data_IF_774842718012
#
_entry.id   IF_774842718012
#
_cell.length_a   1.000
_cell.length_b   1.000
_cell.length_c   1.000
_cell.angle_alpha   90.00
_cell.angle_beta   90.00
_cell.angle_gamma   90.00
#
_symmetry.space_group_name_H-M   'P 1'
#
loop_
_entity.id
_entity.type
_entity.pdbx_description
1 polymer ?
#
# COMPACT_ATOMS: atom_id res chain seq x y z
N UNK A 1 -21.88 14.87 23.48
CA UNK A 1 -20.94 13.71 23.38
C UNK A 1 -22.09 12.13 23.57
N UNK A 2 -22.48 12.26 24.47
CA UNK A 2 -23.49 11.45 24.61
C UNK A 2 -24.23 10.88 24.22
N UNK A 3 -24.97 12.21 23.21
CA UNK A 3 -26.25 11.27 22.65
C UNK A 3 -25.73 11.21 20.91
N UNK A 4 -24.65 11.69 20.87
CA UNK A 4 -24.03 11.64 19.29
C UNK A 4 -23.99 9.70 19.16
N UNK A 5 -23.12 9.29 20.09
CA UNK A 5 -22.70 8.06 20.22
C UNK A 5 -23.75 7.15 20.29
N UNK A 6 -24.56 6.83 21.19
CA UNK A 6 -25.63 6.88 21.33
C UNK A 6 -26.32 6.47 20.13
N UNK A 7 -26.85 7.46 19.20
CA UNK A 7 -27.01 7.28 18.05
C UNK A 7 -26.18 6.56 16.89
N UNK A 8 -24.64 6.77 17.25
CA UNK A 8 -24.35 6.25 16.30
C UNK A 8 -24.18 4.72 16.33
N UNK A 9 -23.91 4.27 17.74
CA UNK A 9 -24.68 2.79 18.17
C UNK A 9 -25.54 2.56 17.18
N UNK A 10 -26.39 2.80 17.64
CA UNK A 10 -28.27 2.69 17.10
C UNK A 10 -27.84 2.10 15.52
N UNK A 11 -27.54 3.24 14.94
CA UNK A 11 -27.36 3.23 13.19
C UNK A 11 -26.39 2.21 12.61
N UNK A 12 -25.26 1.95 13.26
CA UNK A 12 -24.50 0.79 13.71
C UNK A 12 -24.85 -0.34 13.60
N UNK A 13 -25.75 -0.59 14.54
CA UNK A 13 -26.78 -2.02 15.15
C UNK A 13 -27.92 -2.12 13.83
N UNK A 14 -28.06 -1.65 13.84
CA UNK A 14 -29.14 -1.10 12.60
C UNK A 14 -29.24 -1.77 11.04
N UNK A 15 -27.83 -1.64 10.57
CA UNK A 15 -27.39 -1.31 9.18
C UNK A 15 -26.34 -2.40 9.45
N UNK A 16 -25.72 -2.77 10.43
CA UNK A 16 -25.23 -4.13 10.32
C UNK A 16 -26.33 -5.52 10.53
N UNK A 17 -27.38 -5.01 10.86
CA UNK A 17 -28.32 -6.21 10.87
C UNK A 17 -29.23 -6.53 9.55
N UNK A 18 -29.47 -5.12 8.73
CA UNK A 18 -29.81 -5.07 7.25
C UNK A 18 -28.45 -6.09 6.09
N UNK A 19 -27.21 -5.58 6.69
CA UNK A 19 -26.24 -6.51 5.81
C UNK A 19 -26.35 -7.85 6.28
N UNK A 20 -26.85 -8.58 7.53
CA UNK A 20 -27.08 -9.98 8.06
C UNK A 20 -28.18 -10.54 6.97
N UNK A 21 -28.98 -10.02 5.90
CA UNK A 21 -29.91 -10.27 5.09
C UNK A 21 -29.98 -8.90 3.84
N UNK A 22 -28.58 -9.16 3.22
CA UNK A 22 -28.27 -8.13 2.74
C UNK A 22 -29.48 -8.18 1.41
N UNK A 23 -29.65 -6.90 0.61
CA UNK A 23 -30.48 -6.58 -0.50
C UNK A 23 -29.90 -7.22 -1.60
N UNK A 24 -31.17 -7.77 -2.71
CA UNK A 24 -31.02 -8.53 -3.26
C UNK A 24 -30.15 -7.42 -4.52
N UNK A 25 -30.84 -6.30 -4.65
CA UNK A 25 -30.42 -5.29 -5.50
C UNK A 25 -29.02 -4.57 -5.57
N UNK A 26 -28.04 -4.71 -6.44
CA UNK A 26 -26.83 -4.25 -6.17
C UNK A 26 -26.49 -2.74 -5.78
N UNK A 27 -27.28 -1.80 -6.51
CA UNK A 27 -27.56 -0.61 -6.01
C UNK A 27 -27.71 -0.38 -4.29
N UNK A 28 -28.42 -1.01 -3.97
CA UNK A 28 -29.26 -0.99 -2.90
C UNK A 28 -27.96 -1.54 -1.88
N UNK A 29 -27.68 -2.85 -2.01
CA UNK A 29 -26.57 -3.22 -1.49
C UNK A 29 -25.16 -2.07 -1.05
N UNK A 30 -25.09 -1.58 -2.21
CA UNK A 30 -23.70 -0.86 -2.34
C UNK A 30 -24.30 0.33 -1.40
N UNK A 31 -25.60 1.14 -1.56
CA UNK A 31 -26.09 2.12 -0.63
C UNK A 31 -25.99 1.52 0.64
N UNK A 32 -26.13 0.41 1.44
CA UNK A 32 -26.05 0.17 2.28
C UNK A 32 -24.64 0.06 3.27
N UNK A 33 -23.85 -0.89 2.22
CA UNK A 33 -22.47 -0.93 2.36
C UNK A 33 -21.78 0.66 2.52
N UNK A 34 -22.12 1.61 1.70
CA UNK A 34 -21.05 3.00 2.05
C UNK A 34 -22.06 3.55 3.82
N UNK A 35 -23.28 3.34 3.74
CA UNK A 35 -24.04 3.64 5.17
C UNK A 35 -23.02 2.78 6.20
N UNK A 36 -22.77 1.73 6.09
CA UNK A 36 -21.66 1.38 7.12
C UNK A 36 -20.69 1.52 7.26
N UNK A 37 -19.66 1.63 5.93
CA UNK A 37 -18.11 2.76 5.96
C UNK A 37 -18.49 3.85 6.67
N UNK A 38 -19.46 4.36 6.11
CA UNK A 38 -19.14 6.01 6.60
C UNK A 38 -19.63 5.82 8.33
N UNK A 39 -20.39 5.39 8.89
CA UNK A 39 -20.43 4.68 9.98
C UNK A 39 -19.12 4.41 10.91
N UNK A 40 -18.40 3.52 10.32
CA UNK A 40 -17.40 2.77 10.77
C UNK A 40 -16.48 4.13 10.99
N UNK A 41 -15.86 5.00 9.76
CA UNK A 41 -14.94 5.45 9.93
C UNK A 41 -14.75 6.55 11.23
N UNK A 42 -16.26 6.92 11.87
CA UNK A 42 -16.57 7.84 12.75
C UNK A 42 -16.32 7.31 14.52
N UNK A 43 -16.11 6.05 14.32
CA UNK A 43 -15.68 5.20 15.72
C UNK A 43 -14.36 4.93 15.67
N UNK A 44 -14.00 5.21 17.27
CA UNK A 44 -12.22 5.57 17.24
C UNK A 44 -12.46 3.87 18.05
N UNK A 45 -10.61 3.73 17.89
CA UNK A 45 -9.76 2.80 17.83
C UNK A 45 -10.41 2.12 19.81
N UNK A 46 -9.94 0.93 20.14
CA UNK A 46 -10.74 0.65 21.01
C UNK A 46 -12.25 1.05 21.57
N UNK A 47 -12.79 0.42 20.86
CA UNK A 47 -14.07 1.35 21.40
C UNK A 47 -15.18 0.64 22.76
N UNK A 48 -15.88 0.83 23.33
CA UNK A 48 -16.62 0.92 24.67
C UNK A 48 -17.44 -0.32 24.49
N UNK A 49 -17.55 -1.08 25.39
CA UNK A 49 -18.51 -2.50 25.33
C UNK A 49 -19.86 -2.53 24.38
N UNK A 50 -20.44 -1.18 24.59
CA UNK A 50 -22.04 -0.47 23.46
C UNK A 50 -21.36 -0.53 22.43
N UNK A 51 -20.83 0.03 22.04
CA UNK A 51 -20.28 0.08 20.52
C UNK A 51 -19.56 -1.32 20.01
N UNK A 52 -19.28 -1.53 21.14
CA UNK A 52 -18.32 -3.45 20.19
C UNK A 52 -19.62 -4.50 20.08
N UNK A 53 -20.62 -4.16 20.71
CA UNK A 53 -22.20 -5.04 20.58
C UNK A 53 -23.09 -4.78 19.15
N UNK A 54 -22.53 -2.82 19.33
CA UNK A 54 -23.09 -2.18 17.85
C UNK A 54 -22.83 -2.78 16.61
N UNK A 55 -21.13 -3.12 16.66
CA UNK A 55 -20.40 -3.43 15.65
C UNK A 55 -20.58 -4.67 15.46
N UNK A 56 -21.13 -5.84 16.52
CA UNK A 56 -20.75 -7.17 15.68
C UNK A 56 -21.82 -7.80 14.57
N UNK A 57 -22.95 -7.09 14.66
CA UNK A 57 -24.01 -7.31 13.34
C UNK A 57 -23.02 -7.11 12.33
N UNK A 58 -22.30 -6.09 11.68
CA UNK A 58 -21.58 -5.70 10.71
C UNK A 58 -20.31 -7.17 10.55
N UNK A 59 -19.41 -7.09 11.50
CA UNK A 59 -18.39 -7.97 11.92
C UNK A 59 -18.94 -9.33 11.39
N UNK A 60 -20.11 -9.71 11.88
CA UNK A 60 -20.63 -11.36 11.12
C UNK A 60 -20.99 -11.26 9.53
N UNK A 61 -21.29 -9.91 9.31
CA UNK A 61 -21.88 -10.11 8.57
C UNK A 61 -20.94 -9.90 7.14
N UNK A 62 -20.13 -9.05 7.16
CA UNK A 62 -19.16 -8.92 6.30
C UNK A 62 -18.13 -10.07 5.42
N UNK A 63 -17.94 -11.33 6.55
CA UNK A 63 -17.16 -12.40 6.22
C UNK A 63 -18.37 -13.51 5.83
N UNK A 64 -19.71 -13.28 5.32
CA UNK A 64 -20.72 -14.00 4.63
C UNK A 64 -20.00 -13.99 3.11
N UNK A 65 -20.33 -15.67 2.71
CA UNK A 65 -19.98 -15.58 1.35
C UNK A 65 -20.77 -14.75 0.51
N UNK A 66 -21.82 -14.64 0.36
CA UNK A 66 -22.98 -13.67 0.07
C UNK A 66 -21.99 -12.36 -0.50
N UNK A 67 -21.28 -12.03 0.58
CA UNK A 67 -20.67 -10.69 0.47
C UNK A 67 -19.41 -10.41 0.06
N UNK A 68 -18.74 -11.26 0.80
CA UNK A 68 -17.58 -12.12 0.90
C UNK A 68 -16.90 -12.39 -0.95
N UNK A 69 -17.70 -12.98 -1.28
CA UNK A 69 -17.31 -13.81 -2.68
C UNK A 69 -18.23 -13.30 -3.62
N UNK A 70 -18.99 -12.42 -3.38
CA UNK A 70 -19.93 -11.81 -4.30
C UNK A 70 -19.30 -11.51 -5.94
N UNK A 71 -20.10 -11.94 -6.87
CA UNK A 71 -19.47 -11.65 -8.24
C UNK A 71 -19.11 -10.30 -8.33
N UNK A 72 -20.24 -9.25 -8.92
CA UNK A 72 -19.36 -7.70 -8.84
C UNK A 72 -18.22 -7.16 -7.97
N UNK A 73 -17.54 -6.73 -8.38
CA UNK A 73 -16.05 -5.85 -8.23
C UNK A 73 -16.56 -5.00 -7.24
N UNK A 74 -17.13 -3.70 -7.52
CA UNK A 74 -18.05 -2.62 -6.97
C UNK A 74 -17.65 -3.32 -5.03
N UNK A 75 -18.63 -4.21 -5.16
CA UNK A 75 -19.26 -4.51 -4.39
C UNK A 75 -18.24 -5.45 -2.83
N UNK A 76 -17.19 -6.09 -3.65
CA UNK A 76 -16.16 -6.42 -3.20
C UNK A 76 -15.52 -5.26 -2.68
N UNK A 77 -14.93 -4.10 -3.23
CA UNK A 77 -14.61 -2.93 -2.92
C UNK A 77 -15.06 -2.86 -1.71
N UNK A 78 -16.11 -2.47 -1.73
CA UNK A 78 -17.09 -1.85 -0.87
C UNK A 78 -16.99 -2.31 0.76
N UNK A 79 -17.11 -3.76 0.53
CA UNK A 79 -17.27 -5.22 1.65
C UNK A 79 -15.41 -4.90 2.20
N UNK A 80 -14.67 -4.79 1.19
CA UNK A 80 -13.11 -4.74 1.95
C UNK A 80 -13.34 -3.50 2.38
N UNK A 81 -13.81 -2.08 1.69
CA UNK A 81 -13.25 -1.03 2.61
C UNK A 81 -14.16 -0.98 4.22
N UNK A 82 -15.48 -1.79 4.18
CA UNK A 82 -16.07 -1.64 5.77
C UNK A 82 -15.17 -2.85 6.61
N UNK A 83 -14.43 -3.59 6.25
CA UNK A 83 -13.57 -4.78 6.83
C UNK A 83 -12.64 -4.32 7.11
N UNK A 84 -11.64 -3.03 6.57
CA UNK A 84 -10.44 -2.62 6.73
C UNK A 84 -10.73 -1.33 7.98
N UNK A 85 -11.80 -0.97 8.12
CA UNK A 85 -12.39 0.23 8.86
C UNK A 85 -12.51 -0.32 10.19
N UNK A 86 -13.16 -1.46 10.08
CA UNK A 86 -13.64 -2.47 11.73
C UNK A 86 -12.20 -2.99 11.89
N UNK A 87 -10.94 -3.80 11.29
CA UNK A 87 -9.82 -3.53 11.51
C UNK A 87 -9.35 -2.78 12.00
N UNK A 88 -9.09 -1.51 11.59
CA UNK A 88 -8.78 -0.15 12.25
C UNK A 88 -9.00 -0.15 13.52
N UNK A 89 -10.50 0.18 13.97
CA UNK A 89 -11.17 -0.02 15.21
C UNK A 89 -11.01 -0.89 15.90
N UNK A 90 -10.10 -2.46 15.85
CA UNK A 90 -10.26 -3.40 16.42
C UNK A 90 -8.66 -3.90 17.00
N UNK A 91 -8.11 -2.85 15.77
CA UNK A 91 -6.37 -2.99 16.29
C UNK A 91 -5.77 -2.42 17.43
N UNK A 92 -5.38 -3.04 18.41
CA UNK A 92 -4.13 -4.57 17.72
C UNK A 92 -4.58 -5.26 17.86
N UNK A 93 -6.06 -6.39 17.81
CA UNK A 93 -6.43 -7.13 17.70
C UNK A 93 -7.10 -7.36 16.78
N UNK A 94 -7.48 -8.54 16.08
CA UNK A 94 -7.42 -9.13 14.70
C UNK A 94 -9.23 -9.23 15.30
N UNK A 95 -10.21 -8.53 14.00
CA UNK A 95 -11.73 -8.70 14.33
C UNK A 95 -12.05 -10.31 14.06
N UNK A 96 -11.35 -10.59 13.41
CA UNK A 96 -11.23 -12.17 12.52
C UNK A 96 -10.41 -13.71 13.09
N UNK A 97 -10.98 -14.48 12.98
CA UNK A 97 -10.11 -15.72 13.10
C UNK A 97 -9.24 -15.59 12.02
N UNK A 98 -7.52 -15.77 12.05
CA UNK A 98 -6.55 -15.89 11.25
C UNK A 98 -6.63 -16.62 9.73
N UNK A 99 -7.35 -18.08 10.11
CA UNK A 99 -8.12 -18.62 8.58
C UNK A 99 -9.35 -17.36 7.75
N UNK A 100 -9.65 -16.77 8.07
CA UNK A 100 -10.53 -15.59 7.62
C UNK A 100 -10.13 -14.64 7.52
N UNK A 101 -8.97 -14.48 8.37
CA UNK A 101 -8.13 -12.74 7.89
C UNK A 101 -7.23 -13.23 6.67
N UNK A 102 -6.96 -14.18 6.23
CA UNK A 102 -6.24 -15.24 5.20
C UNK A 102 -6.80 -14.71 4.46
N UNK A 103 -7.92 -15.29 3.63
CA UNK A 103 -9.30 -15.14 2.96
C UNK A 103 -9.33 -13.38 2.48
N UNK A 104 -10.01 -12.75 4.00
CA UNK A 104 -9.58 -11.58 3.83
C UNK A 104 -8.47 -10.67 3.37
N UNK A 105 -7.29 -11.11 3.66
CA UNK A 105 -6.12 -10.50 2.99
C UNK A 105 -6.30 -10.70 1.16
N UNK A 106 -6.57 -11.95 0.49
CA UNK A 106 -6.29 -12.68 -0.66
C UNK A 106 -7.72 -11.49 -1.41
N UNK A 107 -8.34 -11.17 0.02
CA UNK A 107 -9.55 -10.23 -1.33
C UNK A 107 -9.08 -9.18 -1.25
N UNK A 108 -8.26 -8.84 -0.02
CA UNK A 108 -7.76 -7.05 -0.26
C UNK A 108 -6.94 -7.00 -1.34
N UNK A 109 -5.82 -7.93 -1.34
CA UNK A 109 -4.86 -8.05 -2.59
C UNK A 109 -5.83 -7.51 -3.88
N UNK A 110 -6.64 -8.83 -4.19
CA UNK A 110 -6.81 -8.73 -5.09
C UNK A 110 -7.91 -7.33 -5.57
N UNK A 111 -8.47 -6.68 -4.59
CA UNK A 111 -8.92 -5.69 -4.40
C UNK A 111 -8.04 -4.10 -5.35
N UNK A 112 -6.85 -4.40 -4.78
CA UNK A 112 -5.77 -3.21 -4.98
C UNK A 112 -5.14 -3.96 -6.51
N UNK A 113 -5.21 -4.89 -6.42
CA UNK A 113 -4.93 -5.24 -7.94
C UNK A 113 -5.22 -4.83 -9.26
N UNK A 114 -6.46 -4.57 -8.70
CA UNK A 114 -8.11 -4.26 -9.98
C UNK A 114 -8.11 -2.84 -9.73
N UNK A 115 -7.38 -1.72 -9.35
CA UNK A 115 -7.62 -0.39 -8.73
C UNK A 115 -7.90 0.06 -10.22
N UNK A 116 -7.10 -0.30 -11.14
CA UNK A 116 -6.86 0.65 -12.94
C UNK A 116 -8.23 0.23 -13.42
N UNK A 117 -9.36 -0.85 -12.78
CA UNK A 117 -10.38 -1.50 -13.68
C UNK A 117 -11.72 -0.82 -13.27
N UNK A 118 -11.55 -0.43 -11.86
CA UNK A 118 -12.79 -0.22 -10.80
C UNK A 118 -13.28 0.90 -11.25
N UNK A 119 -14.63 1.20 -10.95
CA UNK A 119 -14.94 2.29 -11.33
C UNK A 119 -14.35 3.54 -10.21
N UNK A 120 -15.02 4.97 -10.92
CA UNK A 120 -14.38 6.15 -10.28
C UNK A 120 -14.78 5.82 -8.16
N UNK A 121 -16.18 5.82 -8.12
CA UNK A 121 -16.40 5.28 -7.04
C UNK A 121 -15.68 4.49 -6.08
N UNK A 122 -15.41 3.18 -6.72
CA UNK A 122 -14.44 2.18 -6.40
C UNK A 122 -13.25 2.59 -6.16
N UNK A 123 -12.47 3.29 -6.92
CA UNK A 123 -11.08 4.13 -6.97
C UNK A 123 -10.80 4.96 -5.79
N UNK A 124 -11.56 5.73 -5.37
CA UNK A 124 -11.84 6.34 -4.16
C UNK A 124 -11.29 5.43 -2.94
N UNK A 125 -12.43 4.45 -2.67
CA UNK A 125 -12.38 3.32 -1.75
C UNK A 125 -11.14 2.86 -1.68
N UNK A 126 -10.25 2.06 -2.88
CA UNK A 126 -9.13 1.83 -2.73
C UNK A 126 -8.21 2.35 -2.21
N UNK A 127 -8.27 3.59 -2.51
CA UNK A 127 -7.33 4.61 -2.10
C UNK A 127 -7.12 4.84 -0.56
N UNK A 128 -8.53 4.90 0.14
CA UNK A 128 -8.95 4.95 1.60
C UNK A 128 -8.12 3.83 1.95
N UNK A 129 -8.46 2.32 1.56
CA UNK A 129 -8.00 0.78 1.92
C UNK A 129 -6.68 0.69 2.06
N UNK A 130 -5.66 1.27 0.64
CA UNK A 130 -4.30 1.47 1.16
C UNK A 130 -4.10 2.28 2.55
N UNK A 131 -4.26 3.83 2.47
CA UNK A 131 -3.85 4.41 3.35
C UNK A 131 -4.24 4.07 4.37
N UNK A 132 -5.40 3.15 5.00
CA UNK A 132 -5.41 2.45 6.32
C UNK A 132 -4.33 1.57 6.29
N UNK A 133 -4.27 0.40 5.41
CA UNK A 133 -3.62 -0.58 5.67
C UNK A 133 -2.00 0.29 6.15
N UNK A 134 -1.28 1.30 5.68
CA UNK A 134 0.02 1.68 5.74
C UNK A 134 -0.19 2.32 7.08
N UNK A 135 -1.43 2.92 7.66
CA UNK A 135 -1.55 3.63 8.60
C UNK A 135 -1.82 2.78 10.43
N UNK A 136 -1.82 1.24 9.92
CA UNK A 136 -2.64 0.10 10.83
C UNK A 136 -1.77 -0.43 10.79
N UNK A 137 -0.88 -0.40 9.74
CA UNK A 137 0.73 -1.22 10.22
C UNK A 137 -0.03 -3.21 9.46
N UNK A 138 -0.90 -2.94 8.57
CA UNK A 138 -1.75 -4.30 8.28
C UNK A 138 -1.09 -5.57 7.82
N UNK A 139 0.18 -5.22 7.15
CA UNK A 139 0.96 -5.34 6.26
C UNK A 139 1.73 -6.44 7.41
N UNK A 140 2.17 -5.95 8.60
CA UNK A 140 2.63 -7.06 9.92
C UNK A 140 1.79 -8.14 9.94
N UNK A 141 0.67 -7.81 10.00
CA UNK A 141 -0.69 -8.51 10.10
C UNK A 141 -0.25 -10.13 9.08
N UNK A 142 -0.24 -9.29 7.88
CA UNK A 142 -0.08 -10.69 7.03
C UNK A 142 1.55 -11.20 7.12
N UNK A 143 2.48 -11.17 7.67
CA UNK A 143 3.70 -12.06 8.18
C UNK A 143 2.98 -12.58 9.22
N UNK A 144 2.87 -12.30 9.76
CA UNK A 144 2.21 -12.88 11.45
C UNK A 144 1.44 -13.99 11.01
N UNK A 145 0.38 -13.92 10.14
CA UNK A 145 -0.13 -15.21 9.35
C UNK A 145 0.47 -15.83 8.24
N UNK A 146 1.97 -15.71 8.34
CA UNK A 146 2.40 -16.79 7.17
C UNK A 146 2.49 -16.26 5.67
N UNK A 147 1.77 -15.06 5.82
CA UNK A 147 1.40 -14.46 4.25
C UNK A 147 2.30 -14.19 3.21
N UNK A 148 3.55 -14.67 3.49
CA UNK A 148 4.61 -13.98 2.59
C UNK A 148 4.36 -14.02 0.95
N UNK A 149 4.02 -15.16 0.71
CA UNK A 149 3.26 -15.12 -1.04
C UNK A 149 2.45 -13.83 -1.42
N UNK A 150 1.57 -13.80 -0.08
CA UNK A 150 0.44 -12.93 -0.63
C UNK A 150 0.85 -11.62 -0.75
N UNK A 151 1.98 -11.25 0.14
CA UNK A 151 2.50 -10.08 -0.03
C UNK A 151 3.63 -9.95 -1.12
N UNK A 152 4.31 -10.48 -1.59
CA UNK A 152 4.75 -10.64 -2.60
C UNK A 152 3.71 -10.36 -3.83
N UNK A 153 2.63 -11.37 -4.13
CA UNK A 153 1.38 -10.66 -4.96
C UNK A 153 1.40 -9.19 -4.89
N UNK A 154 1.20 -9.00 -3.67
CA UNK A 154 0.56 -7.19 -3.05
C UNK A 154 2.06 -6.75 -3.74
N UNK A 155 3.08 -6.31 -3.42
CA UNK A 155 4.25 -5.86 -3.77
C UNK A 155 4.50 -5.50 -5.51
N UNK A 156 4.07 -6.83 -6.44
CA UNK A 156 3.84 -7.07 -7.50
C UNK A 156 2.99 -5.79 -7.83
N UNK A 157 1.91 -6.01 -7.63
CA UNK A 157 0.91 -5.52 -7.93
C UNK A 157 1.10 -3.66 -7.85
N UNK A 158 1.48 -3.11 -7.29
CA UNK A 158 2.16 -1.97 -7.08
C UNK A 158 3.13 -1.31 -7.65
N UNK A 159 4.14 -2.36 -7.82
CA UNK A 159 5.16 -1.96 -9.11
C UNK A 159 4.90 -1.85 -10.43
N UNK A 160 3.41 -2.72 -10.74
CA UNK A 160 2.73 -2.68 -11.86
C UNK A 160 2.08 -0.99 -11.55
N UNK A 161 1.36 -0.98 -11.05
CA UNK A 161 0.72 0.33 -11.13
C UNK A 161 1.84 1.40 -10.66
N UNK A 162 2.66 1.52 -9.99
CA UNK A 162 3.52 2.71 -10.02
C UNK A 162 3.56 3.80 -11.30
N UNK A 163 3.63 2.97 -12.15
CA UNK A 163 3.80 2.95 -14.18
C UNK A 163 2.80 3.77 -14.35
N UNK A 164 1.26 4.03 -13.66
CA UNK A 164 0.30 4.46 -13.94
C UNK A 164 0.46 6.06 -12.94
N UNK A 165 -0.42 7.14 -13.41
CA UNK A 165 -0.05 8.51 -12.78
C UNK A 165 -1.42 8.54 -11.68
N UNK A 166 -0.87 8.05 -10.96
CA UNK A 166 -1.45 7.90 -9.24
C UNK A 166 -1.13 9.53 -8.22
N UNK A 167 -2.28 9.58 -7.59
CA UNK A 167 -2.15 10.67 -6.10
C UNK A 167 -1.02 10.60 -5.73
N UNK A 168 -0.18 11.44 -4.80
CA UNK A 168 1.08 10.79 -4.48
C UNK A 168 0.48 10.41 -2.64
N UNK A 169 -0.69 10.54 -2.62
CA UNK A 169 -1.16 9.72 -0.83
C UNK A 169 -1.10 8.20 -1.69
N UNK A 170 -1.67 7.87 -2.87
CA UNK A 170 -1.26 6.39 -2.96
C UNK A 170 -0.29 6.30 -3.20
N UNK A 171 0.88 6.49 -3.64
CA UNK A 171 2.08 5.94 -4.14
C UNK A 171 2.99 6.20 -2.19
N UNK A 172 2.78 7.01 -1.37
CA UNK A 172 3.21 7.41 -0.24
C UNK A 172 2.55 6.26 0.69
N UNK A 173 1.55 5.74 0.37
CA UNK A 173 0.93 4.04 0.99
C UNK A 173 1.38 2.87 0.48
N UNK A 174 1.61 3.00 -0.30
CA UNK A 174 2.48 1.76 -1.37
C UNK A 174 3.69 1.35 -0.69
N UNK A 175 4.58 2.46 -1.02
CA UNK A 175 5.64 2.76 -0.35
C UNK A 175 5.71 2.68 1.02
N UNK A 176 5.16 3.24 1.98
CA UNK A 176 4.97 2.56 3.01
C UNK A 176 4.91 1.19 3.14
N UNK A 177 3.55 0.82 2.83
CA UNK A 177 3.26 -1.20 3.33
C UNK A 177 4.51 -1.66 2.71
N UNK A 178 5.31 -1.49 1.60
CA UNK A 178 6.56 -2.41 1.14
C UNK A 178 7.48 -2.38 2.16
N UNK A 179 7.82 -1.35 2.47
CA UNK A 179 8.81 -1.02 3.57
C UNK A 179 9.18 -1.47 4.48
N UNK A 180 7.74 -1.45 5.28
CA UNK A 180 7.13 -2.11 6.32
C UNK A 180 7.26 -3.57 6.37
N UNK A 181 6.67 -4.20 5.24
CA UNK A 181 6.98 -5.48 5.33
C UNK A 181 8.42 -5.65 4.79
N UNK A 182 9.32 -5.31 3.93
CA UNK A 182 10.45 -5.33 3.97
C UNK A 182 11.26 -5.80 5.06
N UNK A 183 11.10 -4.57 5.88
CA UNK A 183 11.99 -4.58 7.32
C UNK A 183 11.44 -5.77 8.27
N UNK A 184 10.48 -6.42 7.99
CA UNK A 184 10.18 -7.23 9.17
C UNK A 184 10.06 -8.97 8.30
N UNK A 185 10.11 -9.23 6.99
CA UNK A 185 10.70 -10.19 6.69
C UNK A 185 11.19 -10.91 6.98
N UNK A 186 11.37 -12.29 7.77
CA UNK A 186 12.16 -13.23 7.68
C UNK A 186 13.39 -13.03 7.11
N UNK A 187 14.80 -13.51 7.32
CA UNK A 187 15.89 -13.85 6.15
C UNK A 187 15.71 -14.96 5.56
N UNK A 188 15.02 -16.17 6.01
CA UNK A 188 14.76 -17.01 5.33
C UNK A 188 13.70 -16.96 4.12
N UNK A 189 13.13 -15.60 4.18
CA UNK A 189 12.28 -15.62 2.72
C UNK A 189 13.18 -14.08 2.00
N UNK A 190 14.13 -14.44 1.77
CA UNK A 190 15.14 -13.58 1.21
C UNK A 190 14.69 -13.83 -0.17
N UNK A 191 14.13 -15.40 -0.78
CA UNK A 191 13.55 -15.23 -2.02
C UNK A 191 12.47 -14.67 -2.39
N UNK A 192 12.26 -13.93 -1.37
CA UNK A 192 11.34 -12.41 -1.74
C UNK A 192 11.84 -10.94 -2.34
N UNK A 193 13.21 -10.99 -1.83
CA UNK A 193 14.07 -10.27 -2.54
C UNK A 193 14.81 -10.45 -3.71
N UNK A 194 15.55 -11.96 -4.00
CA UNK A 194 15.67 -12.38 -5.11
C UNK A 194 14.54 -12.72 -6.19
N UNK A 195 13.17 -12.72 -5.88
CA UNK A 195 12.10 -12.88 -6.50
C UNK A 195 11.43 -11.29 -7.49
N UNK A 196 11.61 -9.90 -6.05
CA UNK A 196 11.67 -8.51 -6.49
C UNK A 196 12.66 -7.97 -7.41
N UNK A 197 13.67 -8.48 -6.76
CA UNK A 197 15.35 -7.95 -7.82
C UNK A 197 15.04 -8.83 -9.03
N UNK A 198 14.74 -9.90 -9.59
CA UNK A 198 14.46 -11.03 -10.56
C UNK A 198 13.71 -10.05 -11.51
N UNK A 199 12.66 -9.60 -10.74
CA UNK A 199 11.34 -9.41 -11.84
C UNK A 199 11.76 -7.94 -12.38
N UNK A 200 12.20 -6.99 -11.34
CA UNK A 200 13.04 -5.56 -11.43
C UNK A 200 13.67 -5.54 -12.42
N UNK A 201 14.92 -6.22 -12.74
CA UNK A 201 15.36 -6.41 -14.13
C UNK A 201 14.78 -7.36 -14.94
N UNK A 202 13.94 -7.85 -15.15
CA UNK A 202 13.11 -8.65 -16.51
C UNK A 202 12.02 -7.41 -16.37
N UNK A 203 11.52 -6.68 -15.92
CA UNK A 203 10.98 -5.49 -16.26
C UNK A 203 11.61 -4.17 -16.70
N UNK A 204 13.21 -4.08 -16.29
CA UNK A 204 14.19 -3.43 -16.82
C UNK A 204 14.72 -3.65 -18.11
N UNK A 205 15.18 -4.95 -18.42
CA UNK A 205 14.91 -5.32 -19.35
C UNK A 205 14.37 -5.05 -20.82
N UNK A 206 12.56 -5.19 -20.28
CA UNK A 206 11.74 -5.24 -21.25
C UNK A 206 11.79 -3.41 -21.58
N UNK A 207 11.51 -2.57 -20.40
CA UNK A 207 11.71 -0.80 -21.04
C UNK A 207 13.28 -0.82 -21.66
N UNK A 208 14.33 -1.58 -21.52
CA UNK A 208 15.49 -1.59 -22.29
C UNK A 208 15.49 -1.64 -23.88
N UNK A 209 15.20 -3.01 -23.81
CA UNK A 209 14.86 -3.50 -25.77
C UNK A 209 14.61 -2.40 -26.29
N UNK A 210 13.41 -1.63 -26.73
CA UNK A 210 12.89 -1.14 -27.65
C UNK A 210 13.70 0.12 -27.75
N UNK A 211 15.01 0.76 -27.10
CA UNK A 211 15.54 1.66 -27.34
C UNK A 211 16.96 1.13 -28.15
N UNK A 212 17.25 -0.47 -28.80
CA UNK A 212 17.66 -0.60 -28.83
C UNK A 212 17.24 -1.15 -30.66
N UNK A 213 16.34 -0.56 -30.84
CA UNK A 213 16.00 -0.96 -32.24
C UNK A 213 15.38 0.66 -33.05
N UNK A 214 16.68 1.61 -33.24
CA UNK A 214 16.43 2.45 -33.75
C UNK A 214 17.38 1.89 -35.13
N UNK A 215 16.68 2.48 -36.62
CA UNK A 215 17.18 1.37 -37.48
C UNK A 215 18.49 1.75 -38.01
N UNK A 216 19.53 1.11 -38.51
CA UNK A 216 20.60 1.04 -39.05
C UNK A 216 20.57 1.41 -40.39
N UNK A 217 20.19 2.47 -40.31
CA UNK A 217 19.95 3.60 -41.84
C UNK A 217 20.12 5.18 -41.60
N UNK A 218 21.25 5.96 -41.77
CA UNK A 218 21.73 6.59 -41.93
C UNK A 218 23.00 6.64 -43.68
N UNK A 219 22.51 5.82 -44.31
CA UNK A 219 23.45 5.98 -45.38
C UNK A 219 22.98 6.98 -46.30
N UNK A 220 23.27 8.47 -46.69
CA UNK A 220 22.87 9.18 -47.84
C UNK A 220 21.90 10.15 -46.90
N UNK A 221 22.31 10.89 -46.54
CA UNK A 221 21.82 12.72 -46.73
C UNK A 221 22.76 13.79 -46.39
N UNK A 222 23.24 14.22 -47.35
CA UNK A 222 23.72 15.38 -47.87
C UNK A 222 23.41 16.24 -47.75
N UNK A 223 23.76 17.59 -47.04
CA UNK A 223 23.11 18.43 -47.15
C UNK A 223 21.89 18.75 -46.46
N UNK A 224 21.94 19.44 -44.99
CA UNK A 224 20.96 19.91 -44.62
C UNK A 224 22.10 21.01 -43.60
N UNK A 225 21.55 21.95 -44.12
CA UNK A 225 21.86 23.56 -43.80
C UNK A 225 21.63 23.59 -42.11
N UNK A 226 21.85 24.04 -40.98
CA UNK A 226 21.25 24.36 -39.63
C UNK A 226 21.34 26.35 -39.76
N UNK A 227 21.00 26.69 -40.27
CA UNK A 227 20.76 28.55 -40.07
C UNK A 227 19.77 28.46 -38.71
N UNK A 228 21.08 29.35 -37.85
CA UNK A 228 21.13 29.49 -36.40
C UNK A 228 20.71 30.91 -36.43
N UNK A 229 19.58 31.16 -35.94
CA UNK A 229 18.78 32.24 -35.66
C UNK A 229 19.58 33.05 -34.59
N UNK A 230 20.23 33.90 -34.75
CA UNK A 230 21.33 34.91 -33.91
C UNK A 230 20.12 35.49 -32.92
N UNK A 231 20.45 35.28 -32.12
CA UNK A 231 19.54 36.43 -31.07
C UNK A 231 20.29 37.07 -30.21
N UNK A 232 20.55 38.53 -30.91
CA UNK A 232 22.20 38.91 -30.18
C UNK A 232 21.89 39.69 -29.04
N UNK A 233 22.52 39.91 -27.91
CA UNK A 233 23.15 41.23 -27.41
C UNK A 233 25.03 41.07 -27.28
N UNK A 234 25.31 41.92 -27.89
CA UNK A 234 26.01 43.10 -27.78
C UNK A 234 27.40 42.85 -26.55
N UNK A 235 28.37 42.04 -27.33
CA UNK A 235 29.91 42.97 -26.78
C UNK A 235 30.72 41.62 -27.35
N UNK A 236 32.03 43.04 -28.15
CA UNK A 236 33.07 41.87 -29.05
C UNK A 236 34.27 41.89 -27.96
N UNK A 237 35.36 41.31 -28.42
CA UNK A 237 36.60 41.22 -28.50
C UNK A 237 37.35 39.92 -28.52
N UNK A 238 37.37 39.27 -29.63
CA UNK A 238 38.89 38.93 -30.09
C UNK A 238 38.91 37.37 -29.90
N UNK A 239 39.31 36.37 -30.97
CA UNK A 239 40.49 36.24 -31.58
C UNK A 239 41.27 35.07 -30.94
N UNK A 240 41.57 33.92 -30.82
CA UNK A 240 41.95 32.94 -32.37
C UNK A 240 41.70 31.77 -31.96
N UNK A 241 41.57 30.56 -32.96
CA UNK A 241 42.21 29.53 -33.10
C UNK A 241 43.01 28.76 -32.11
N UNK A 242 42.90 27.77 -32.01
CA UNK A 242 43.41 26.59 -32.21
C UNK A 242 42.79 25.25 -31.68
N UNK A 243 42.16 23.85 -32.81
CA UNK A 243 41.83 22.40 -32.49
C UNK A 243 43.22 21.91 -32.15
N UNK A 244 43.18 21.37 -30.99
CA UNK A 244 44.17 20.18 -30.99
C UNK A 244 43.00 18.89 -30.55
N UNK A 245 43.17 18.43 -31.14
CA UNK A 245 41.91 16.46 -30.53
C UNK A 245 43.22 16.40 -29.53
N UNK A 246 42.67 16.01 -28.40
CA UNK A 246 43.40 15.16 -27.75
C UNK A 246 42.32 14.26 -26.80
N UNK A 247 42.88 12.78 -27.36
CA UNK A 247 41.79 11.67 -26.70
C UNK A 247 41.39 11.95 -25.12
N UNK A 248 40.28 11.24 -24.66
CA UNK A 248 39.84 11.24 -23.49
C UNK A 248 40.48 10.40 -22.80
N UNK A 249 41.57 10.02 -22.44
CA UNK A 249 41.71 8.89 -21.38
C UNK A 249 41.06 9.04 -20.04
N UNK A 250 40.18 8.03 -19.88
CA UNK A 250 40.09 7.54 -18.25
C UNK A 250 38.66 8.42 -17.99
N UNK A 251 37.46 7.82 -17.93
CA UNK A 251 36.09 8.66 -17.19
C UNK A 251 36.18 7.99 -15.71
N UNK A 252 36.99 8.94 -14.83
CA UNK A 252 37.00 9.02 -13.16
C UNK A 252 35.72 9.28 -12.79
N UNK A 253 35.10 8.15 -12.60
CA UNK A 253 33.65 8.69 -11.63
C UNK A 253 34.20 8.87 -10.09
N UNK A 254 33.94 9.90 -9.77
CA UNK A 254 33.68 10.70 -8.70
C UNK A 254 32.61 10.42 -7.48
N UNK A 255 32.17 9.17 -6.92
CA UNK A 255 31.21 9.21 -5.78
C UNK A 255 31.54 9.59 -4.87
N UNK A 256 31.10 10.95 -4.81
CA UNK A 256 30.79 11.88 -4.01
C UNK A 256 30.13 11.39 -2.68
N UNK A 257 30.22 10.79 -1.18
CA UNK A 257 29.93 10.72 -0.22
C UNK A 257 28.47 11.36 0.01
N UNK A 258 27.48 10.59 0.30
CA UNK A 258 26.36 10.62 0.53
C UNK A 258 26.74 11.19 2.82
N UNK A 259 26.59 12.50 2.96
CA UNK A 259 26.69 12.68 4.09
C UNK A 259 25.27 12.57 4.67
N UNK A 260 25.01 11.29 5.69
CA UNK A 260 24.11 11.33 6.92
C UNK A 260 23.76 12.05 8.09
N UNK A 261 23.17 13.26 7.97
CA UNK A 261 23.26 14.12 8.99
C UNK A 261 21.82 13.44 9.97
N UNK A 262 22.29 12.55 10.83
CA UNK A 262 21.46 11.72 11.64
C UNK A 262 21.24 12.66 12.88
N UNK A 263 20.42 13.63 12.98
CA UNK A 263 20.24 13.65 14.74
C UNK A 263 19.05 13.01 15.25
N UNK A 264 19.58 12.19 16.05
CA UNK A 264 18.93 10.90 16.68
C UNK A 264 19.36 11.57 17.87
N UNK A 265 18.38 11.63 19.05
CA UNK A 265 17.75 11.71 20.05
C UNK A 265 17.50 10.85 20.53
N UNK A 266 18.35 9.48 21.18
CA UNK A 266 17.94 8.39 21.59
C UNK A 266 17.89 8.78 23.13
N UNK A 267 16.36 9.11 23.48
CA UNK A 267 16.06 8.67 24.89
C UNK A 267 16.16 6.89 25.08
N UNK A 268 17.09 6.97 25.95
CA UNK A 268 17.28 5.62 26.67
C UNK A 268 16.17 5.05 27.98
N UNK A 269 15.57 4.38 27.53
CA UNK A 269 14.62 3.77 28.60
C UNK A 269 15.52 2.86 29.63
N UNK A 270 15.48 3.43 31.22
CA UNK A 270 16.46 1.91 31.88
C UNK A 270 15.81 0.94 32.19
N UNK A 271 17.03 0.27 32.02
CA UNK A 271 16.77 -1.20 32.12
C UNK A 271 15.42 -1.99 33.38
N UNK A 272 14.97 -2.57 32.32
CA UNK A 272 13.63 -3.71 33.68
C UNK A 272 15.00 -4.73 34.09
N UNK A 273 14.62 -4.92 35.09
CA UNK A 273 15.74 -6.36 35.79
C UNK A 273 14.80 -7.39 35.62
N UNK A 274 15.28 -8.94 34.65
CA UNK A 274 14.96 -9.96 34.80
C UNK A 274 14.13 -10.72 36.29
N UNK A 275 13.41 -10.61 36.60
CA UNK A 275 13.46 -11.73 38.16
C UNK A 275 13.03 -12.92 37.07
N UNK A 276 13.95 -13.16 37.96
CA UNK A 276 13.70 -14.96 37.64
C UNK A 276 12.76 -15.83 38.92
N UNK A 277 12.13 -16.50 38.57
CA UNK A 277 10.92 -17.58 38.55
C UNK A 277 11.71 -18.73 39.48
N UNK A 278 11.85 -18.18 40.55
CA UNK A 278 12.03 -19.20 41.60
C UNK A 278 10.70 -19.50 42.55
N UNK A 279 10.56 -20.75 42.61
CA UNK A 279 9.33 -21.38 43.94
C UNK A 279 7.84 -20.97 43.73
N UNK A 280 6.93 -21.50 42.93
CA UNK A 280 5.41 -21.86 43.10
C UNK A 280 5.71 -22.78 44.43
N UNK A 281 5.72 -22.42 45.49
CA UNK A 281 5.52 -23.73 46.56
C UNK A 281 3.91 -24.43 46.26
N UNK A 282 3.82 -25.32 46.62
CA UNK A 282 2.48 -26.09 46.69
C UNK A 282 2.04 -25.92 48.02
N UNK A 283 0.75 -25.53 47.86
CA UNK A 283 -0.68 -25.77 48.83
C UNK A 283 -1.93 -26.62 48.15
N UNK A 284 -2.15 -27.44 48.14
CA UNK A 284 -3.39 -28.12 48.29
C UNK A 284 -4.37 -27.21 49.48
N UNK A 285 -5.50 -27.50 49.22
CA UNK A 285 -6.99 -27.92 49.39
C UNK A 285 -8.18 -26.84 48.66
#
# INVERSE_FOLDING_TARGET
MTSFHSELEKQLKEAGNRLLNPPFSIDDLLTLLDEVENLLAYVEQVPSKSMRDALFPSIKALINNKLLRHAEMDVKVSVVSCIIEITRITTPNAPYKDEQMKEIFQLIVATCENMSHVSTRSYKKVTSILDTIANVKLCLVMLDLECDALVVDMFQSFLKMIRSNHPPVVLSAMDTIMSLANQNISPISWTLGEQIITRINAQLEKIMKPTQKLPSKLEGAHDVKVEVVECASDQPSTVLEDLHLGEVEEVKTTVLPMVYKVQEEIILIPHIDFVSPNEFDVVEF
#
